data_IF_880958522600
#
_entry.id   IF_880958522600
#
_cell.length_a   1.000
_cell.length_b   1.000
_cell.length_c   1.000
_cell.angle_alpha   90.00
_cell.angle_beta   90.00
_cell.angle_gamma   90.00
#
_symmetry.space_group_name_H-M   'P 1'
#
loop_
_entity.id
_entity.type
_entity.pdbx_description
1 polymer ?
#
# COMPACT_ATOMS: atom_id res chain seq x y z
N UNK A 1 -8.72 17.91 0.66
CA UNK A 1 -9.38 16.41 1.65
C UNK A 1 -10.81 15.68 1.05
N UNK A 2 -10.33 14.76 0.53
CA UNK A 2 -11.72 13.64 -0.41
C UNK A 2 -12.60 13.00 0.46
N UNK A 3 -13.30 13.86 1.24
CA UNK A 3 -14.54 13.06 2.01
C UNK A 3 -15.17 11.94 1.57
N UNK A 4 -15.25 11.69 0.54
CA UNK A 4 -15.97 10.60 -0.22
C UNK A 4 -15.24 8.95 -0.18
N UNK A 5 -13.82 9.29 -0.17
CA UNK A 5 -12.96 8.23 -0.46
C UNK A 5 -13.58 6.87 -0.07
N UNK A 6 -14.20 6.90 0.61
CA UNK A 6 -14.09 5.41 1.65
C UNK A 6 -15.50 4.83 0.95
N UNK A 7 -16.48 6.11 -0.10
CA UNK A 7 -17.70 5.30 -0.86
C UNK A 7 -17.24 4.44 -1.97
N UNK A 8 -15.89 4.65 -2.46
CA UNK A 8 -15.20 4.08 -3.64
C UNK A 8 -14.53 3.09 -3.63
N UNK A 9 -14.86 1.70 -4.46
CA UNK A 9 -13.85 0.67 -4.71
C UNK A 9 -12.36 1.83 -5.64
N UNK A 10 -11.82 0.45 -6.17
CA UNK A 10 -10.17 1.19 -7.13
C UNK A 10 -10.79 1.69 -8.27
N UNK A 11 -11.72 0.61 -8.81
CA UNK A 11 -12.77 0.88 -10.41
C UNK A 11 -13.00 2.49 -10.33
N UNK A 12 -14.02 2.62 -9.12
CA UNK A 12 -14.36 4.18 -8.76
C UNK A 12 -13.72 5.01 -9.06
N UNK A 13 -12.38 4.94 -8.18
CA UNK A 13 -11.99 5.71 -7.65
C UNK A 13 -10.52 6.22 -9.06
N UNK A 14 -10.69 5.10 -10.17
CA UNK A 14 -9.73 5.38 -11.42
C UNK A 14 -11.05 6.11 -12.46
N UNK A 15 -11.98 5.83 -12.26
CA UNK A 15 -13.25 6.89 -13.26
C UNK A 15 -13.06 8.06 -12.91
N UNK A 16 -12.95 8.51 -11.67
CA UNK A 16 -12.95 9.91 -11.30
C UNK A 16 -11.74 10.84 -11.34
N UNK A 17 -10.25 9.98 -11.68
CA UNK A 17 -9.29 10.36 -11.84
C UNK A 17 -9.23 10.52 -13.19
N UNK A 18 -9.85 9.91 -14.60
CA UNK A 18 -10.25 9.92 -15.60
C UNK A 18 -10.91 10.93 -16.38
N UNK A 19 -12.15 10.71 -15.23
CA UNK A 19 -12.98 12.46 -15.47
C UNK A 19 -12.46 13.63 -14.61
N UNK A 20 -11.49 13.82 -14.45
CA UNK A 20 -10.41 14.64 -13.43
C UNK A 20 -11.44 15.35 -12.67
N UNK A 21 -11.98 14.68 -11.59
CA UNK A 21 -12.85 15.18 -10.59
C UNK A 21 -11.99 15.32 -9.46
N UNK A 22 -10.83 14.37 -9.52
CA UNK A 22 -10.02 14.75 -8.74
C UNK A 22 -8.49 14.32 -8.79
N UNK A 23 -7.01 14.88 -8.71
CA UNK A 23 -6.26 14.79 -8.58
C UNK A 23 -5.62 13.20 -8.22
N UNK A 24 -4.39 12.46 -8.66
CA UNK A 24 -3.81 11.34 -8.23
C UNK A 24 -3.35 12.02 -7.02
N UNK A 25 -2.45 13.16 -6.82
CA UNK A 25 -2.11 14.05 -5.32
C UNK A 25 -3.12 13.94 -4.35
N UNK A 26 -4.08 14.20 -5.15
CA UNK A 26 -4.64 14.53 -3.48
C UNK A 26 -5.75 13.88 -3.51
N UNK A 27 -6.14 12.34 -4.26
CA UNK A 27 -6.11 10.95 -3.74
C UNK A 27 -4.84 10.22 -3.04
N UNK A 28 -4.01 10.42 -3.58
CA UNK A 28 -3.04 9.53 -2.44
C UNK A 28 -2.91 10.31 -1.28
N UNK A 29 -3.12 11.42 -1.20
CA UNK A 29 -2.62 12.69 0.45
C UNK A 29 -3.98 11.87 1.14
N UNK A 30 -5.16 11.90 0.65
CA UNK A 30 -6.60 11.08 1.33
C UNK A 30 -6.03 9.93 1.94
N UNK A 31 -5.60 9.00 1.05
CA UNK A 31 -5.13 7.45 1.24
C UNK A 31 -3.96 7.98 2.64
N UNK A 32 -2.90 8.36 2.49
CA UNK A 32 -2.25 8.70 3.40
C UNK A 32 -2.77 9.10 4.48
N UNK A 33 -3.57 10.26 4.50
CA UNK A 33 -4.42 10.88 5.86
C UNK A 33 -4.98 9.78 7.02
N UNK A 34 -5.62 8.95 5.80
CA UNK A 34 -6.61 8.12 6.50
C UNK A 34 -6.13 6.70 7.28
N UNK A 35 -4.59 6.70 6.75
CA UNK A 35 -3.21 5.77 7.38
C UNK A 35 -3.05 5.97 8.32
N UNK A 36 -2.60 7.38 8.46
CA UNK A 36 -2.53 8.20 9.65
C UNK A 36 -3.19 8.27 10.51
N UNK A 37 -4.40 8.34 10.28
CA UNK A 37 -5.68 8.26 11.30
C UNK A 37 -5.72 6.82 12.30
N UNK A 38 -5.91 5.83 11.07
CA UNK A 38 -6.77 4.42 11.56
C UNK A 38 -5.31 3.93 11.83
N UNK A 39 -4.20 3.26 11.14
CA UNK A 39 -3.22 2.78 11.48
C UNK A 39 -2.71 2.55 12.60
N UNK A 40 -2.51 3.67 13.85
CA UNK A 40 -2.50 3.41 15.09
C UNK A 40 -3.31 2.62 15.97
N UNK A 41 -4.45 2.19 15.49
CA UNK A 41 -5.50 1.57 16.06
C UNK A 41 -5.78 0.32 15.45
N UNK A 42 -5.21 -0.18 14.55
CA UNK A 42 -5.00 -1.36 13.74
C UNK A 42 -3.80 -2.14 13.59
N UNK A 43 -2.79 -1.26 13.52
CA UNK A 43 -1.32 -1.56 13.39
C UNK A 43 -1.53 -2.56 11.60
N UNK A 44 -2.15 -2.26 10.58
CA UNK A 44 -2.14 -3.02 9.18
C UNK A 44 -0.92 -2.18 8.51
N UNK A 45 -0.06 -1.32 8.66
CA UNK A 45 0.59 -1.42 7.62
C UNK A 45 1.84 -0.96 8.11
N UNK A 46 2.71 -1.65 8.88
CA UNK A 46 3.86 -1.33 9.32
C UNK A 46 5.13 -0.74 8.57
N UNK A 47 4.81 -0.77 6.86
CA UNK A 47 5.66 0.12 6.41
C UNK A 47 5.41 0.95 5.44
N UNK A 48 5.32 2.32 5.54
CA UNK A 48 4.93 3.20 4.86
C UNK A 48 6.22 3.95 4.03
N UNK A 49 5.82 3.81 2.53
CA UNK A 49 6.49 4.42 1.89
C UNK A 49 6.34 5.69 0.72
N UNK A 50 5.73 6.83 1.67
CA UNK A 50 4.61 8.22 1.22
C UNK A 50 5.57 8.69 0.11
N UNK A 51 7.17 9.06 0.58
CA UNK A 51 8.48 9.89 -0.14
C UNK A 51 8.37 9.11 -1.30
N UNK A 52 8.49 7.96 -1.34
CA UNK A 52 8.56 6.91 -3.00
C UNK A 52 6.76 6.87 -3.68
N UNK A 53 5.77 6.97 -2.76
CA UNK A 53 4.66 7.21 -3.08
C UNK A 53 4.27 8.60 -4.45
N UNK A 54 4.79 9.72 -3.76
CA UNK A 54 4.81 10.80 -4.54
C UNK A 54 5.44 10.86 -5.63
N UNK A 55 6.51 10.11 -5.89
CA UNK A 55 7.47 10.18 -7.28
C UNK A 55 6.71 9.41 -7.41
N UNK A 56 5.87 8.30 -7.60
CA UNK A 56 5.31 7.85 -8.47
C UNK A 56 4.44 8.40 -9.17
N UNK A 57 3.54 9.35 -8.88
CA UNK A 57 2.86 10.25 -9.48
C UNK A 57 2.82 10.73 -10.41
N UNK A 58 4.27 10.90 -10.91
CA UNK A 58 5.31 11.45 -12.12
C UNK A 58 4.89 10.67 -13.54
N UNK A 59 4.61 9.70 -13.32
CA UNK A 59 4.60 8.25 -14.17
C UNK A 59 3.11 7.59 -14.93
N UNK A 60 3.18 7.54 -16.27
CA UNK A 60 2.08 6.67 -16.68
C UNK A 60 0.75 7.23 -17.01
N UNK A 61 0.61 8.33 -17.28
CA UNK A 61 -0.44 8.80 -17.86
C UNK A 61 -1.25 7.94 -18.88
N UNK A 62 -2.58 7.34 -19.00
CA UNK A 62 -3.28 6.11 -20.15
C UNK A 62 -3.51 4.68 -19.15
N UNK A 63 -2.71 4.21 -18.00
CA UNK A 63 -2.61 3.32 -17.51
C UNK A 63 -4.59 3.43 -16.83
N UNK A 64 -4.77 1.62 -16.77
CA UNK A 64 -6.00 1.73 -16.27
C UNK A 64 -6.55 2.35 -14.97
N UNK A 65 -5.72 2.19 -14.23
CA UNK A 65 -5.64 2.44 -12.89
C UNK A 65 -4.48 3.68 -12.44
N UNK A 66 -3.85 4.35 -13.14
CA UNK A 66 -3.48 5.26 -13.39
C UNK A 66 -3.93 6.24 -11.86
N UNK A 67 -2.91 6.48 -10.47
CA UNK A 67 -3.23 7.40 -9.42
C UNK A 67 -3.74 6.59 -8.69
N UNK A 68 -4.52 5.42 -8.73
CA UNK A 68 -4.98 4.92 -7.54
C UNK A 68 -3.83 4.21 -6.58
N UNK A 69 -4.04 4.79 -5.51
CA UNK A 69 -3.13 4.31 -4.45
C UNK A 69 -3.78 2.61 -4.01
N UNK A 70 -2.32 2.02 -3.68
CA UNK A 70 -2.50 1.16 -3.47
C UNK A 70 -1.43 0.49 -2.54
N UNK A 71 -1.46 -0.67 -1.49
CA UNK A 71 -0.72 -1.58 -0.72
C UNK A 71 -0.52 -2.95 -0.94
N UNK A 72 1.01 -2.97 -1.02
CA UNK A 72 1.24 -4.45 -1.24
C UNK A 72 1.28 -5.63 -0.11
N UNK A 73 1.37 -6.47 -0.22
CA UNK A 73 1.39 -7.43 1.05
C UNK A 73 3.16 -7.34 1.72
N UNK A 74 3.38 -7.28 3.01
CA UNK A 74 4.87 -7.57 3.28
C UNK A 74 4.79 -9.07 3.02
N UNK A 75 4.46 -9.76 1.87
CA UNK A 75 4.92 -11.16 2.10
C UNK A 75 5.29 -11.16 0.24
N UNK A 76 6.41 -11.96 0.23
CA UNK A 76 6.76 -11.97 -1.19
C UNK A 76 6.80 -10.75 -2.46
N UNK A 77 6.38 -10.21 -2.15
CA UNK A 77 5.98 -8.53 -2.97
C UNK A 77 7.15 -7.58 -2.78
N UNK A 78 7.94 -7.72 -3.77
CA UNK A 78 9.47 -7.02 -3.52
C UNK A 78 8.90 -5.67 -4.89
N UNK A 79 9.47 -4.77 -4.10
CA UNK A 79 9.69 -3.33 -4.41
C UNK A 79 10.71 -2.64 -4.51
N UNK A 80 11.83 -2.62 -5.17
CA UNK A 80 13.39 -2.26 -5.63
C UNK A 80 13.45 -1.09 -4.50
N UNK A 81 13.89 -1.34 -3.48
CA UNK A 81 14.84 -0.46 -2.56
C UNK A 81 13.58 0.06 -1.25
N UNK A 82 12.80 -1.19 -1.39
CA UNK A 82 12.03 -1.52 -0.19
C UNK A 82 12.30 -2.47 0.81
N UNK A 83 12.10 -2.77 1.93
CA UNK A 83 12.56 -3.78 2.59
C UNK A 83 10.87 -4.62 2.55
N UNK A 84 11.57 -5.80 2.08
CA UNK A 84 9.92 -7.15 2.50
C UNK A 84 11.13 -8.19 3.24
N UNK A 85 10.05 -8.00 4.44
CA UNK A 85 10.23 -8.66 5.80
C UNK A 85 9.74 -10.19 6.13
N UNK A 86 8.89 -10.27 5.12
CA UNK A 86 8.07 -11.54 5.12
C UNK A 86 7.65 -11.81 6.71
N UNK A 87 7.02 -10.57 7.19
CA UNK A 87 6.69 -10.49 9.20
C UNK A 87 7.87 -10.99 9.90
N UNK A 88 8.94 -11.66 9.45
CA UNK A 88 10.18 -12.22 9.62
C UNK A 88 11.16 -11.03 10.82
N UNK A 89 11.44 -11.26 11.84
CA UNK A 89 13.13 -10.49 12.05
C UNK A 89 14.23 -10.60 11.34
N UNK A 90 14.22 -12.07 10.88
CA UNK A 90 15.60 -12.43 10.43
C UNK A 90 15.26 -12.16 8.98
N UNK A 91 14.22 -11.30 8.28
CA UNK A 91 14.31 -10.42 6.60
C UNK A 91 14.13 -8.50 7.35
N UNK A 92 14.01 -8.63 8.39
CA UNK A 92 13.87 -7.35 9.01
C UNK A 92 14.63 -5.88 7.96
N UNK A 93 15.78 -6.32 7.51
CA UNK A 93 17.21 -5.06 7.35
C UNK A 93 17.18 -6.11 5.46
N UNK A 94 16.20 -7.05 5.20
CA UNK A 94 16.67 -7.25 3.55
C UNK A 94 15.62 -6.35 2.80
N UNK A 95 16.53 -5.30 2.04
CA UNK A 95 16.20 -4.43 1.36
C UNK A 95 15.95 -4.77 -0.07
N UNK A 96 14.81 -4.99 -0.92
CA UNK A 96 14.68 -5.46 -2.24
C UNK A 96 15.82 -4.74 -3.04
N UNK A 97 16.77 -5.54 -3.78
CA UNK A 97 17.44 -5.01 -5.14
C UNK A 97 16.82 -5.40 -6.60
N UNK A 98 15.46 -5.68 -6.41
CA UNK A 98 14.53 -6.10 -7.77
C UNK A 98 13.27 -5.48 -7.07
N UNK A 99 12.13 -5.76 -7.89
CA UNK A 99 10.74 -5.74 -8.17
C UNK A 99 10.48 -6.54 -9.00
N UNK A 100 9.48 -7.55 -8.11
CA UNK A 100 9.42 -8.86 -8.76
C UNK A 100 8.12 -8.48 -9.87
N UNK A 101 7.84 -9.75 -10.87
CA UNK A 101 6.71 -9.46 -11.60
C UNK A 101 5.21 -8.90 -11.16
N UNK A 102 4.62 -9.58 -10.47
CA UNK A 102 3.52 -9.35 -10.05
C UNK A 102 3.81 -7.92 -9.54
N UNK A 103 4.72 -7.19 -9.02
CA UNK A 103 5.06 -6.12 -8.14
C UNK A 103 5.12 -4.95 -9.91
N UNK A 104 5.56 -5.18 -10.65
CA UNK A 104 5.61 -4.37 -11.75
C UNK A 104 4.23 -4.92 -12.73
N UNK A 105 3.37 -5.45 -12.39
CA UNK A 105 1.85 -5.21 -12.67
C UNK A 105 1.18 -4.64 -12.48
N UNK A 106 1.54 -4.54 -10.99
CA UNK A 106 0.65 -3.20 -10.10
C UNK A 106 0.76 -1.83 -11.22
N UNK A 107 2.59 -1.93 -10.97
CA UNK A 107 3.10 -0.29 -11.15
C UNK A 107 2.75 0.05 -12.49
N UNK A 108 2.75 -1.39 -13.54
CA UNK A 108 2.14 -1.19 -15.10
C UNK A 108 0.72 -0.57 -15.12
N UNK A 109 -0.31 -1.47 -13.99
CA UNK A 109 -1.79 -0.70 -14.11
C UNK A 109 -1.98 0.61 -13.62
N UNK A 110 -1.01 1.08 -13.18
CA UNK A 110 -0.94 2.48 -12.66
C UNK A 110 -1.25 2.86 -11.39
N UNK A 111 -1.34 1.58 -10.19
CA UNK A 111 -1.26 1.82 -9.11
C UNK A 111 -0.33 2.68 -8.56
N UNK A 112 -0.39 3.23 -7.54
CA UNK A 112 0.48 4.19 -6.40
C UNK A 112 0.96 3.35 -5.41
N UNK A 113 2.11 2.66 -5.23
CA UNK A 113 2.17 2.11 -3.71
C UNK A 113 3.06 2.78 -2.94
N UNK A 114 2.00 3.07 -1.99
CA UNK A 114 2.17 3.79 -0.97
C UNK A 114 2.96 2.69 0.21
N UNK A 115 3.02 1.56 0.40
CA UNK A 115 3.06 0.96 2.00
C UNK A 115 2.90 -0.38 1.45
N UNK A 116 3.46 -1.36 2.85
CA UNK A 116 2.84 -2.41 2.73
C UNK A 116 2.41 -2.67 3.85
N UNK A 117 1.39 -3.97 3.81
CA UNK A 117 0.42 -4.39 4.94
C UNK A 117 1.17 -5.47 5.44
N UNK A 118 0.99 -5.31 6.78
CA UNK A 118 1.43 -6.35 7.79
C UNK A 118 1.30 -7.96 7.23
N UNK A 119 2.10 -8.83 7.70
CA UNK A 119 1.73 -10.24 7.62
C UNK A 119 2.59 -11.07 8.47
N UNK A 120 1.63 -11.97 8.71
CA UNK A 120 2.01 -13.22 9.34
C UNK A 120 3.59 -14.02 8.99
N UNK A 121 4.27 -14.21 9.72
CA UNK A 121 5.56 -14.72 9.67
C UNK A 121 5.67 -15.70 8.39
N UNK A 122 6.04 -15.33 7.67
CA UNK A 122 6.53 -16.20 6.07
C UNK A 122 4.87 -16.59 5.91
N UNK A 123 3.96 -16.06 6.45
CA UNK A 123 2.37 -16.32 5.90
C UNK A 123 1.99 -17.78 6.55
N UNK A 124 2.47 -18.39 7.37
CA UNK A 124 2.39 -20.03 7.93
C UNK A 124 1.12 -20.11 8.67
N UNK A 125 0.64 -18.72 9.18
CA UNK A 125 -0.78 -18.50 10.28
C UNK A 125 -1.73 -17.44 9.88
N UNK A 126 -3.07 -17.96 9.90
CA UNK A 126 -4.06 -17.34 10.06
C UNK A 126 -4.52 -16.26 10.38
N UNK A 127 -3.56 -15.44 11.38
CA UNK A 127 -3.86 -14.42 12.33
C UNK A 127 -2.55 -13.88 11.92
N UNK A 128 -2.61 -12.53 12.04
CA UNK A 128 -1.33 -11.54 11.33
C UNK A 128 -1.01 -10.96 12.72
N UNK A 129 0.18 -11.79 13.49
CA UNK A 129 0.54 -11.42 15.10
C UNK A 129 2.28 -11.26 14.85
N UNK A 130 2.99 -10.69 14.02
CA UNK A 130 4.26 -11.23 13.95
C UNK A 130 5.22 -10.38 15.19
N UNK A 131 6.25 -11.22 15.52
CA UNK A 131 7.21 -10.57 16.73
C UNK A 131 7.11 -9.23 16.03
N UNK A 132 8.54 -9.07 14.71
CA UNK A 132 8.68 -8.01 14.20
C UNK A 132 7.58 -6.61 14.24
N UNK A 133 6.32 -6.71 13.69
CA UNK A 133 5.54 -5.57 13.59
C UNK A 133 4.31 -5.27 15.02
N UNK A 134 4.35 -6.41 15.19
CA UNK A 134 2.94 -6.78 16.55
C UNK A 134 1.84 -7.23 15.50
N UNK A 135 1.00 -7.01 16.80
CA UNK A 135 -0.62 -7.96 15.70
C UNK A 135 -1.26 -6.76 15.62
N UNK A 136 -1.75 -7.29 13.91
CA UNK A 136 -2.95 -6.18 13.21
C UNK A 136 -4.17 -6.73 13.86
N UNK A 137 -4.95 -5.64 13.96
CA UNK A 137 -6.25 -5.85 14.59
C UNK A 137 -7.52 -5.52 14.03
N UNK A 138 -8.47 -6.54 14.84
CA UNK A 138 -9.73 -6.23 13.30
C UNK A 138 -10.56 -4.88 13.95
N UNK A 139 -10.71 -4.13 12.77
CA UNK A 139 -10.92 -3.06 13.24
C UNK A 139 -12.70 -2.73 13.87
N UNK A 140 -13.53 -4.06 13.71
CA UNK A 140 -14.90 -4.09 14.01
C UNK A 140 -14.58 -4.50 15.45
N UNK A 141 -13.77 -4.54 16.18
CA UNK A 141 -13.53 -5.29 17.39
C UNK A 141 -12.23 -5.00 17.83
N UNK A 142 -11.95 -4.32 18.31
CA UNK A 142 -10.14 -3.28 18.82
C UNK A 142 -9.76 -3.87 20.13
#
# INVERSE_FOLDING_TARGET
MFKEYKNFDATGLAELLEKKEITPGELLDEAIFQTEILDPLINAIPQKHFDLAKQQLENKLGSPFHGVPFLLKDLHASLKGTITSDGSRLNEKNVAKFTDTLTHRCLDAGLVIFGKTNSPEFGLTVTTEPILHGPTRNPWNL
#
